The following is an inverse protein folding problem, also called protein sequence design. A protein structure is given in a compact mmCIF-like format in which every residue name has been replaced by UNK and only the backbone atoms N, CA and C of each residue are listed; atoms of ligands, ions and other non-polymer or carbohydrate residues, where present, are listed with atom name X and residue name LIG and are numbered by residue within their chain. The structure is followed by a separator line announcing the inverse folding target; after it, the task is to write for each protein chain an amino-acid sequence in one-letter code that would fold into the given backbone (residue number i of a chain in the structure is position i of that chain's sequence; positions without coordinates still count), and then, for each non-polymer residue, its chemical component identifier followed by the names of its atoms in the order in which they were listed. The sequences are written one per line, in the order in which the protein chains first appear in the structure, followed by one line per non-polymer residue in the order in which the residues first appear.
data_IF_854353650834
#
_entry.id   IF_854353650834
#
_cell.length_a   1.000
_cell.length_b   1.000
_cell.length_c   1.000
_cell.angle_alpha   90.00
_cell.angle_beta   90.00
_cell.angle_gamma   90.00
#
_symmetry.space_group_name_H-M   'P 1'
#
loop_
_entity.id
_entity.type
_entity.pdbx_description
1 polymer ?
#
# COMPACT_ATOMS: atom_id res chain seq x y z
N UNK A 1 57.22 -30.06 -20.78
CA UNK A 1 56.45 -30.12 -21.24
C UNK A 1 55.02 -30.51 -20.47
N UNK A 2 53.63 -29.85 -20.32
CA UNK A 2 52.91 -29.94 -19.16
C UNK A 2 53.24 -29.76 -18.09
N UNK A 3 52.10 -29.32 -17.23
CA UNK A 3 50.45 -28.88 -17.76
C UNK A 3 50.07 -28.28 -16.28
N UNK A 4 50.07 -27.21 -15.70
CA UNK A 4 49.08 -26.94 -14.43
C UNK A 4 47.68 -26.52 -14.64
N UNK A 5 46.82 -27.22 -14.48
CA UNK A 5 45.30 -27.22 -14.43
C UNK A 5 44.88 -25.74 -13.82
N UNK A 6 44.69 -24.57 -14.16
CA UNK A 6 43.83 -23.82 -13.42
C UNK A 6 42.36 -24.36 -13.24
N UNK A 7 42.51 -24.89 -11.69
CA UNK A 7 41.19 -25.38 -11.49
C UNK A 7 40.61 -24.22 -10.95
N UNK A 8 39.73 -23.37 -11.86
CA UNK A 8 38.84 -22.40 -11.70
C UNK A 8 38.01 -22.69 -11.02
N UNK A 9 37.65 -22.84 -8.92
CA UNK A 9 36.57 -23.53 -9.08
C UNK A 9 35.34 -22.30 -8.27
N UNK A 10 34.06 -22.67 -8.91
CA UNK A 10 33.38 -21.72 -8.20
C UNK A 10 33.57 -20.57 -7.31
N UNK A 11 33.78 -19.41 -7.35
CA UNK A 11 33.91 -18.09 -6.36
C UNK A 11 32.94 -18.52 -5.49
N UNK A 12 33.16 -18.21 -4.14
CA UNK A 12 32.26 -17.99 -2.96
C UNK A 12 31.51 -17.00 -3.18
N UNK A 13 30.30 -17.31 -3.37
CA UNK A 13 29.25 -15.78 -3.02
C UNK A 13 30.06 -15.27 -2.08
N UNK A 14 29.84 -14.33 -2.28
CA UNK A 14 29.96 -13.12 -1.00
C UNK A 14 28.70 -13.28 -0.08
N UNK A 15 28.68 -13.65 1.37
CA UNK A 15 27.83 -13.23 2.14
C UNK A 15 26.44 -12.22 2.05
N UNK A 16 26.93 -10.78 1.37
CA UNK A 16 26.05 -9.69 1.05
C UNK A 16 25.56 -10.23 -0.12
N UNK A 17 25.82 -11.02 -1.15
CA UNK A 17 25.38 -10.92 -2.61
C UNK A 17 24.17 -11.94 -2.26
N UNK A 18 23.90 -13.03 -1.17
CA UNK A 18 22.84 -14.15 -0.87
C UNK A 18 22.05 -13.53 -0.30
N UNK A 19 22.23 -12.47 0.97
CA UNK A 19 21.58 -11.69 1.56
C UNK A 19 20.18 -10.38 0.30
N UNK A 20 21.21 -9.96 -0.63
CA UNK A 20 20.88 -9.23 -1.55
C UNK A 20 19.80 -9.72 -2.32
N UNK A 21 19.71 -11.11 -2.92
CA UNK A 21 19.23 -11.74 -3.56
C UNK A 21 17.94 -12.31 -2.87
N UNK A 22 18.11 -12.52 -1.24
CA UNK A 22 16.99 -13.15 -0.44
C UNK A 22 16.10 -12.40 -0.74
N UNK A 23 16.76 -11.05 0.10
CA UNK A 23 15.37 -9.55 0.16
C UNK A 23 15.03 -9.67 -1.11
N UNK A 24 15.49 -9.54 -2.68
CA UNK A 24 14.76 -9.53 -3.70
C UNK A 24 13.49 -10.19 -4.11
N UNK A 25 13.60 -11.48 -3.42
CA UNK A 25 12.49 -12.20 -3.98
C UNK A 25 11.78 -12.17 -2.75
N UNK A 26 11.79 -12.12 -1.51
CA UNK A 26 10.57 -11.92 -0.83
C UNK A 26 9.96 -10.46 -1.36
N UNK A 27 10.55 -9.56 -1.98
CA UNK A 27 10.01 -8.17 -2.19
C UNK A 27 9.38 -8.76 -3.69
N UNK A 28 9.63 -9.30 -4.19
CA UNK A 28 8.59 -10.25 -5.37
C UNK A 28 7.79 -10.69 -5.13
N UNK A 29 8.25 -11.86 -4.30
CA UNK A 29 7.01 -12.92 -3.64
C UNK A 29 5.61 -12.01 -3.15
N UNK A 30 5.88 -10.67 -2.14
CA UNK A 30 4.90 -9.96 -1.62
C UNK A 30 4.11 -9.18 -2.92
N UNK A 31 4.85 -8.76 -3.79
CA UNK A 31 3.99 -8.35 -5.00
C UNK A 31 3.49 -9.05 -5.65
N UNK A 32 3.71 -10.63 -5.77
CA UNK A 32 2.96 -11.31 -6.44
C UNK A 32 1.72 -12.07 -5.60
N UNK A 33 2.13 -12.06 -4.27
CA UNK A 33 0.82 -12.55 -3.42
C UNK A 33 0.04 -11.71 -3.56
N UNK A 34 0.06 -10.33 -3.17
CA UNK A 34 -0.75 -8.91 -3.56
C UNK A 34 -1.59 -9.16 -4.95
N UNK A 35 -0.68 -8.98 -5.42
CA UNK A 35 -1.30 -8.99 -7.02
C UNK A 35 -2.41 -10.29 -7.13
N UNK A 36 -1.70 -11.41 -6.69
CA UNK A 36 -2.82 -12.58 -6.75
C UNK A 36 -3.98 -12.40 -6.28
N UNK A 37 -3.73 -12.08 -5.03
CA UNK A 37 -5.15 -11.97 -4.17
C UNK A 37 -6.26 -10.72 -4.66
N UNK A 38 -5.35 -9.55 -5.94
CA UNK A 38 -6.42 -8.88 -6.70
C UNK A 38 -7.00 -9.85 -7.72
N UNK A 39 -5.94 -10.43 -7.99
CA UNK A 39 -6.78 -11.25 -9.61
C UNK A 39 -7.97 -11.97 -8.94
N UNK A 40 -7.56 -12.75 -8.34
CA UNK A 40 -8.41 -13.48 -7.58
C UNK A 40 -9.63 -12.72 -7.10
N UNK A 41 -9.74 -11.90 -6.71
CA UNK A 41 -10.38 -11.07 -5.73
C UNK A 41 -11.34 -10.52 -7.20
N UNK A 42 -10.80 -9.46 -8.01
CA UNK A 42 -12.18 -9.35 -9.74
C UNK A 42 -12.19 -10.65 -10.26
N UNK A 43 -11.61 -11.95 -10.38
CA UNK A 43 -11.93 -12.83 -11.09
C UNK A 43 -13.05 -13.93 -10.43
N UNK A 44 -13.48 -13.23 -9.37
CA UNK A 44 -14.55 -14.51 -8.32
C UNK A 44 -15.52 -13.31 -7.88
N UNK A 45 -17.08 -13.62 -8.51
CA UNK A 45 -18.25 -12.78 -8.27
C UNK A 45 -18.19 -13.45 -6.90
N UNK A 46 -18.29 -14.44 -6.51
CA UNK A 46 -18.48 -15.28 -5.15
C UNK A 46 -17.91 -14.42 -4.33
N UNK A 47 -16.84 -13.58 -4.43
CA UNK A 47 -15.87 -13.14 -3.49
C UNK A 47 -16.16 -11.95 -3.29
N UNK A 48 -16.57 -11.41 -3.95
CA UNK A 48 -17.05 -9.52 -4.47
C UNK A 48 -18.83 -9.31 -3.68
N UNK A 49 -19.36 -11.17 -3.61
CA UNK A 49 -20.39 -10.53 -3.16
C UNK A 49 -20.49 -11.29 -1.63
N UNK A 50 -19.80 -11.84 -1.27
CA UNK A 50 -19.50 -12.62 -0.09
C UNK A 50 -19.59 -11.30 1.18
N UNK A 51 -20.02 -11.82 2.34
CA UNK A 51 -19.89 -11.24 3.49
C UNK A 51 -19.02 -11.75 4.63
N UNK A 52 -18.60 -12.11 4.25
CA UNK A 52 -17.48 -13.00 5.00
C UNK A 52 -16.72 -12.08 5.80
N UNK A 53 -15.95 -11.85 7.25
CA UNK A 53 -15.11 -11.05 7.62
C UNK A 53 -13.53 -11.44 6.72
N UNK A 54 -13.41 -12.36 6.63
CA UNK A 54 -12.55 -12.54 5.88
C UNK A 54 -11.87 -12.29 4.48
N UNK A 55 -13.23 -12.29 4.12
CA UNK A 55 -13.03 -11.04 2.39
C UNK A 55 -12.47 -9.41 2.98
N UNK A 56 -13.10 -9.36 4.26
CA UNK A 56 -12.91 -7.53 4.15
C UNK A 56 -11.55 -7.60 5.00
N UNK A 57 -11.03 -8.64 5.38
CA UNK A 57 -9.96 -8.76 6.32
C UNK A 57 -8.81 -8.78 4.82
N UNK A 58 -8.80 -9.40 3.98
CA UNK A 58 -7.57 -9.95 2.85
C UNK A 58 -8.07 -9.07 2.25
N UNK A 59 -9.06 -8.11 1.92
CA UNK A 59 -9.31 -6.83 1.00
C UNK A 59 -8.39 -5.68 1.29
N UNK A 60 -7.97 -5.43 2.35
CA UNK A 60 -6.84 -4.57 2.92
C UNK A 60 -5.67 -4.70 2.39
N UNK A 61 -5.16 -5.82 1.66
CA UNK A 61 -4.31 -6.16 1.49
C UNK A 61 -3.94 -5.88 -0.26
N UNK A 62 -4.72 -5.52 -0.81
CA UNK A 62 -4.81 -5.14 -2.32
C UNK A 62 -4.80 -3.76 -2.29
N UNK A 63 -6.03 -3.51 -1.48
CA UNK A 63 -6.28 -2.20 -1.21
C UNK A 63 -5.62 -0.84 -0.73
N UNK A 64 -5.11 -1.26 0.21
CA UNK A 64 -3.54 -0.53 0.80
C UNK A 64 -2.27 -0.79 0.29
N UNK A 65 -1.98 -1.93 -0.17
CA UNK A 65 -0.10 -2.22 -0.91
C UNK A 65 -0.13 -0.77 -1.06
N UNK A 66 1.12 -0.38 -1.07
CA UNK A 66 2.10 0.56 -1.70
C UNK A 66 1.59 1.77 -1.81
N UNK A 67 1.05 1.99 -3.02
CA UNK A 67 0.04 3.40 -3.60
C UNK A 67 -1.37 2.52 -3.57
N UNK A 68 -2.26 3.09 -2.70
CA UNK A 68 -3.83 2.79 -3.04
C UNK A 68 -3.93 2.94 -4.08
N UNK A 69 -4.16 2.20 -5.50
CA UNK A 69 -5.34 2.07 -6.53
C UNK A 69 -6.17 1.97 -6.53
N UNK A 70 -7.37 1.07 -5.35
CA UNK A 70 -8.37 0.43 -5.13
C UNK A 70 -8.81 1.31 -3.81
N UNK A 71 -10.09 2.13 -3.93
CA UNK A 71 -10.74 2.99 -2.85
C UNK A 71 -11.24 2.09 -1.52
N UNK A 72 -10.34 2.12 -0.71
CA UNK A 72 -10.94 0.92 0.94
C UNK A 72 -12.06 1.68 1.22
N UNK A 73 -11.89 2.65 1.83
CA UNK A 73 -13.30 3.42 1.91
C UNK A 73 -14.73 2.50 1.81
N UNK A 74 -15.60 2.46 0.41
CA UNK A 74 -16.55 2.25 0.33
C UNK A 74 -16.31 0.45 1.05
N UNK A 75 -16.22 -0.10 0.91
CA UNK A 75 -16.10 -1.88 1.82
C UNK A 75 -16.31 -1.97 3.02
N UNK A 76 -16.32 -0.38 3.74
CA UNK A 76 -16.60 -0.56 5.70
C UNK A 76 -18.01 0.28 5.65
N UNK A 77 -18.60 0.88 4.37
CA UNK A 77 -19.80 1.36 4.33
C UNK A 77 -20.93 -0.49 3.82
N UNK A 78 -20.42 -1.05 2.58
CA UNK A 78 -21.17 -2.54 2.52
C UNK A 78 -21.18 -3.26 3.96
N UNK A 79 -19.88 -3.60 4.56
CA UNK A 79 -19.65 -4.06 5.40
C UNK A 79 -20.89 -3.78 6.59
N UNK A 80 -20.21 -2.46 7.23
CA UNK A 80 -21.51 -2.10 8.35
C UNK A 80 -22.98 -2.27 7.99
N UNK A 81 -23.86 -2.30 6.91
CA UNK A 81 -24.79 -3.17 7.08
C UNK A 81 -24.61 -4.16 7.52
N UNK A 82 -24.17 -5.30 7.57
CA UNK A 82 -24.29 -6.78 7.83
C UNK A 82 -23.72 -7.12 9.41
N UNK A 83 -22.49 -6.19 9.76
CA UNK A 83 -22.15 -6.27 10.88
C UNK A 83 -22.18 -5.08 11.95
N UNK A 84 -21.93 -5.57 13.31
CA UNK A 84 -20.93 -4.16 14.28
C UNK A 84 -20.48 -3.10 13.63
N UNK A 85 -20.11 -2.25 13.52
CA UNK A 85 -19.50 -1.24 13.37
C UNK A 85 -17.90 -1.51 13.99
N UNK A 86 -18.09 -1.26 15.37
CA UNK A 86 -16.83 -2.09 16.16
C UNK A 86 -16.18 -3.32 15.69
N UNK A 87 -16.82 -4.66 15.17
CA UNK A 87 -16.07 -5.70 14.30
C UNK A 87 -15.82 -5.36 13.08
N UNK A 88 -16.59 -4.40 12.10
CA UNK A 88 -15.79 -4.04 10.99
C UNK A 88 -14.63 -3.37 11.22
N UNK A 89 -15.05 -1.96 12.14
CA UNK A 89 -13.22 -1.66 12.10
C UNK A 89 -12.17 -2.30 12.53
N UNK A 90 -12.14 -3.31 13.37
CA UNK A 90 -10.96 -4.10 13.79
C UNK A 90 -10.68 -4.88 13.08
N UNK A 91 -11.75 -5.81 12.85
CA UNK A 91 -10.90 -6.73 11.59
C UNK A 91 -10.23 -5.83 10.20
N UNK A 92 -11.01 -4.82 9.89
CA UNK A 92 -10.32 -4.08 9.02
C UNK A 92 -9.27 -3.81 9.18
N UNK A 93 -8.75 -3.04 10.30
CA UNK A 93 -7.76 -2.87 11.27
C UNK A 93 -6.57 -3.27 11.19
N UNK A 94 -6.97 -5.10 11.42
CA UNK A 94 -6.00 -6.22 11.49
C UNK A 94 -5.90 -6.31 10.04
N UNK A 95 -6.10 -5.72 9.45
CA UNK A 95 -5.73 -6.80 7.45
C UNK A 95 -5.21 -5.38 7.40
N UNK A 96 -5.27 -4.32 7.79
CA UNK A 96 -4.19 -2.86 7.29
C UNK A 96 -3.27 -3.00 8.26
N UNK A 97 -3.33 -3.29 9.85
CA UNK A 97 -2.02 -3.41 10.56
C UNK A 97 -0.82 -4.13 9.81
N UNK A 98 -1.23 -5.60 9.28
CA UNK A 98 -0.28 -6.36 8.66
C UNK A 98 0.29 -6.17 7.33
N UNK A 99 -0.90 -5.34 6.37
CA UNK A 99 0.13 -5.13 5.15
C UNK A 99 0.90 -3.44 5.44
N UNK A 100 0.54 -2.67 6.56
CA UNK A 100 1.18 -1.56 6.67
C UNK A 100 2.44 -1.96 7.19
N UNK A 101 2.72 -3.01 7.76
CA UNK A 101 4.06 -3.71 8.65
C UNK A 101 4.83 -3.78 7.45
N UNK A 102 4.03 -4.77 6.54
CA UNK A 102 4.53 -5.31 5.09
C UNK A 102 5.37 -4.53 4.05
N UNK A 103 4.49 -3.47 4.22
CA UNK A 103 4.58 -1.73 3.44
C UNK A 103 5.88 -1.57 3.65
N UNK A 104 5.86 -1.36 5.28
CA UNK A 104 7.19 -0.65 5.64
C UNK A 104 8.64 -1.54 5.80
N UNK A 105 8.49 -2.81 5.52
CA UNK A 105 9.24 -4.18 5.09
C UNK A 105 9.91 -3.23 4.04
N UNK A 106 9.04 -3.24 2.87
CA UNK A 106 9.24 -3.06 1.39
C UNK A 106 9.72 -1.71 1.06
N UNK A 107 9.55 -0.67 1.55
CA UNK A 107 10.06 0.65 1.86
C UNK A 107 11.31 0.93 2.12
N UNK A 108 11.64 0.12 3.75
CA UNK A 108 12.96 -0.27 3.60
C UNK A 108 13.69 -0.91 2.77
N UNK A 109 13.15 -1.75 2.08
CA UNK A 109 13.98 -2.16 1.04
C UNK A 109 14.19 -1.57 -0.22
N UNK A 110 13.42 -0.91 -0.67
CA UNK A 110 13.40 0.39 -1.53
C UNK A 110 14.35 1.93 -1.72
N UNK A 111 13.85 1.75 -0.51
CA UNK A 111 15.00 3.60 -0.15
C UNK A 111 16.56 3.42 -0.10
N UNK A 112 16.91 1.69 -0.06
CA UNK A 112 18.51 1.77 -0.28
C UNK A 112 18.44 1.74 -2.07
N UNK A 113 17.98 2.13 -2.23
CA UNK A 113 18.36 1.70 -4.56
C UNK A 113 18.75 3.33 -4.49
N UNK A 114 19.77 3.03 -5.25
CA UNK A 114 20.44 4.29 -5.71
C UNK A 114 19.34 5.52 -6.65
N UNK A 115 17.94 5.64 -6.70
CA UNK A 115 17.22 6.17 -7.09
C UNK A 115 16.84 7.11 -5.92
N UNK A 116 16.37 6.45 -4.82
CA UNK A 116 16.09 6.99 -3.59
C UNK A 116 16.93 7.14 -2.86
N UNK A 117 18.47 6.74 -2.60
CA UNK A 117 19.52 7.95 -1.94
C UNK A 117 19.45 9.21 -2.78
N UNK A 118 19.37 9.24 -4.34
CA UNK A 118 19.44 10.62 -5.00
C UNK A 118 18.55 11.39 -4.16
N UNK A 119 17.63 10.91 -4.07
CA UNK A 119 16.08 11.71 -4.01
C UNK A 119 16.13 12.25 -2.18
N UNK A 120 17.19 11.50 -1.67
CA UNK A 120 17.10 11.76 -0.12
C UNK A 120 18.22 12.98 -0.07
N UNK A 121 19.05 13.19 -0.82
CA UNK A 121 20.36 14.08 -0.93
C UNK A 121 19.85 15.65 -1.32
N UNK A 122 18.22 15.74 -1.99
CA UNK A 122 17.79 16.71 -1.94
C UNK A 122 17.39 17.88 -0.59
N UNK A 123 17.59 19.14 -0.79
CA UNK A 123 17.40 19.82 0.46
C UNK A 123 15.59 20.06 0.22
N UNK A 124 15.54 19.68 -0.12
CA UNK A 124 13.47 19.65 0.24
C UNK A 124 13.22 18.72 0.97
N UNK A 125 13.62 16.86 0.26
CA UNK A 125 13.17 16.02 0.91
C UNK A 125 13.77 16.25 2.84
N UNK A 126 15.60 16.53 2.73
CA UNK A 126 15.62 17.01 4.15
C UNK A 126 15.27 17.57 5.21
N UNK A 127 14.35 18.55 4.46
CA UNK A 127 13.56 19.80 5.18
C UNK A 127 12.35 19.13 5.14
N UNK A 128 11.69 18.44 4.31
CA UNK A 128 10.35 17.35 4.80
C UNK A 128 10.46 16.64 5.96
N UNK A 129 11.58 15.57 5.86
CA UNK A 129 11.80 14.85 6.96
C UNK A 129 12.13 15.30 8.20
N UNK A 130 13.11 16.53 8.47
CA UNK A 130 13.05 16.96 9.49
C UNK A 130 11.81 17.56 10.20
N UNK A 131 10.84 18.09 9.36
CA UNK A 131 9.63 18.77 10.00
C UNK A 131 8.90 17.43 10.59
N UNK A 132 8.84 16.33 9.81
CA UNK A 132 8.23 15.28 10.53
C UNK A 132 8.65 14.52 11.54
N UNK A 133 10.07 14.73 11.43
CA UNK A 133 10.98 14.53 12.78
C UNK A 133 10.63 14.95 14.39
N UNK A 134 10.04 16.65 14.02
CA UNK A 134 9.57 17.50 15.46
C UNK A 134 7.96 16.57 15.75
N UNK A 135 7.29 16.19 15.22
CA UNK A 135 6.34 15.69 15.95
C UNK A 135 5.58 14.06 14.96
N UNK A 136 6.50 13.01 14.96
CA UNK A 136 5.98 11.77 14.17
C UNK A 136 4.89 11.32 14.00
N UNK A 137 4.49 11.22 15.50
CA UNK A 137 3.25 10.78 15.65
C UNK A 137 2.03 11.03 15.74
N UNK A 138 2.08 12.43 16.25
CA UNK A 138 0.97 13.51 15.51
C UNK A 138 0.89 13.42 14.25
N UNK A 139 1.71 13.41 13.73
CA UNK A 139 1.70 13.89 11.86
C UNK A 139 1.31 12.64 11.74
N UNK A 140 1.47 11.18 11.69
CA UNK A 140 0.73 10.12 11.33
C UNK A 140 -0.92 9.90 12.24
N UNK A 141 -0.97 10.48 13.47
CA UNK A 141 -2.62 10.44 13.70
C UNK A 141 -3.40 11.55 13.01
N UNK A 142 -2.88 12.81 12.70
CA UNK A 142 -3.55 13.71 11.76
C UNK A 142 -3.55 13.41 10.40
N UNK A 143 -2.87 12.54 9.61
CA UNK A 143 -2.97 12.16 8.33
C UNK A 143 -3.58 11.33 8.30
N UNK A 144 -3.92 10.54 9.18
CA UNK A 144 -4.41 8.77 9.47
C UNK A 144 -6.16 9.01 9.40
N UNK A 145 -6.66 10.52 10.25
CA UNK A 145 -7.62 10.62 10.80
C UNK A 145 -8.47 11.28 9.64
N UNK A 146 -7.71 12.10 8.86
CA UNK A 146 -8.10 13.12 7.81
C UNK A 146 -7.87 12.36 6.46
N UNK A 147 -8.90 12.88 5.66
CA UNK A 147 -8.69 12.12 4.37
C UNK A 147 -7.86 12.56 3.52
N UNK A 148 -6.65 12.99 3.59
CA UNK A 148 -5.75 13.26 3.22
C UNK A 148 -4.80 12.00 2.44
N UNK A 149 -4.03 11.44 1.19
CA UNK A 149 -3.58 10.77 0.71
C UNK A 149 -2.29 10.64 2.14
N UNK A 150 -2.29 9.21 2.56
CA UNK A 150 -1.81 9.16 3.70
C UNK A 150 -0.38 8.38 3.05
N UNK A 151 -0.22 7.73 1.60
CA UNK A 151 0.87 7.23 1.54
C UNK A 151 2.58 7.93 1.23
N UNK A 152 2.71 9.50 1.18
CA UNK A 152 3.49 10.28 1.47
C UNK A 152 3.86 10.10 2.86
N UNK A 153 3.37 9.77 4.24
CA UNK A 153 3.72 9.51 5.37
C UNK A 153 4.43 8.37 5.35
N UNK A 154 4.25 7.43 4.58
CA UNK A 154 4.78 5.78 4.75
C UNK A 154 6.17 6.03 3.97
N UNK A 155 6.60 6.80 3.41
CA UNK A 155 7.81 7.01 2.91
C UNK A 155 8.64 7.73 4.11
N UNK A 156 7.78 8.98 4.41
CA UNK A 156 8.72 10.03 6.02
C UNK A 156 9.11 8.82 6.91
N UNK A 157 8.20 7.78 6.97
CA UNK A 157 8.31 7.06 8.17
C UNK A 157 9.70 6.23 8.05
N UNK A 158 9.76 5.50 6.53
CA UNK A 158 10.90 5.04 6.82
C UNK A 158 12.56 5.91 6.84
N UNK A 159 11.97 7.11 5.95
CA UNK A 159 12.99 7.81 5.51
C UNK A 159 13.65 8.34 6.63
N UNK A 160 12.86 8.92 7.96
CA UNK A 160 12.99 9.09 9.14
C UNK A 160 13.32 8.17 10.10
N UNK A 161 13.78 6.91 9.68
CA UNK A 161 13.90 5.97 10.82
C UNK A 161 13.31 5.75 11.29
N UNK A 162 11.75 5.62 11.67
CA UNK A 162 10.44 6.07 12.93
C UNK A 162 10.24 4.43 13.35
N UNK A 163 10.57 4.14 14.44
CA UNK A 163 10.11 3.21 15.19
C UNK A 163 8.78 2.53 14.50
N UNK A 164 8.90 0.96 14.34
CA UNK A 164 7.89 0.41 13.05
C UNK A 164 6.46 0.43 14.26
N UNK A 165 6.54 -0.32 15.94
CA UNK A 165 6.04 -0.14 16.28
C UNK A 165 5.30 1.41 16.96
N UNK A 166 5.30 1.81 17.06
CA UNK A 166 4.81 3.30 17.16
C UNK A 166 4.24 3.86 15.78
N UNK A 167 4.55 3.16 14.64
CA UNK A 167 3.63 3.42 13.76
C UNK A 167 2.66 2.83 13.25
N UNK A 168 2.61 1.61 13.78
CA UNK A 168 1.49 0.68 13.84
C UNK A 168 0.67 1.01 14.85
N UNK A 169 1.01 1.62 16.01
CA UNK A 169 0.26 1.95 17.25
C UNK A 169 -0.75 3.84 16.47
N UNK A 170 -0.13 4.15 15.91
CA UNK A 170 -0.40 5.84 15.59
C UNK A 170 -1.19 5.18 14.44
N UNK A 171 -1.13 4.39 13.20
CA UNK A 171 -2.25 3.44 12.67
C UNK A 171 -3.50 3.03 13.17
N UNK A 172 -3.01 2.17 13.74
CA UNK A 172 -4.44 1.78 15.02
C UNK A 172 -5.35 2.95 15.45
N UNK A 173 -4.22 3.50 16.34
CA UNK A 173 -5.47 5.12 16.66
C UNK A 173 -5.94 5.59 16.17
N UNK A 174 -5.78 5.98 14.94
CA UNK A 174 -6.04 7.16 13.65
C UNK A 174 -7.13 6.18 12.46
N UNK A 175 -6.73 5.04 12.09
CA UNK A 175 -7.85 4.22 11.42
C UNK A 175 -8.75 3.90 12.24
N UNK A 176 -8.48 3.31 13.29
CA UNK A 176 -9.63 2.59 13.85
C UNK A 176 -11.21 3.57 13.86
N UNK A 177 -10.62 4.81 14.58
CA UNK A 177 -11.99 5.82 14.87
C UNK A 177 -12.28 5.64 13.19
N UNK A 178 -12.00 6.05 12.30
CA UNK A 178 -12.45 6.44 10.96
C UNK A 178 -13.31 5.17 10.38
N UNK A 179 -12.71 4.34 10.65
CA UNK A 179 -13.17 2.83 10.17
C UNK A 179 -14.45 2.80 10.61
N UNK A 180 -14.44 2.99 11.94
CA UNK A 180 -16.05 2.62 12.86
C UNK A 180 -16.72 4.19 12.83
N UNK A 181 -16.32 5.04 12.37
CA UNK A 181 -17.39 6.28 11.70
C UNK A 181 -18.00 5.54 10.11
N UNK A 182 -16.89 5.28 9.18
CA UNK A 182 -17.58 4.63 8.23
C UNK A 182 -18.40 3.84 8.02
N UNK A 183 -18.27 2.16 8.92
CA UNK A 183 -19.02 1.38 8.80
C UNK A 183 -20.42 1.88 10.09
N UNK A 184 -20.21 2.62 10.93
CA UNK A 184 -21.68 3.25 11.11
C UNK A 184 -22.28 3.82 10.38
N UNK A 185 -21.90 4.54 9.31
CA UNK A 185 -22.64 5.36 8.64
C UNK A 185 -23.28 4.39 7.63
N UNK A 186 -22.33 3.21 7.43
CA UNK A 186 -23.27 2.24 6.41
C UNK A 186 -24.38 1.46 7.14
N UNK A 187 -24.40 1.36 8.32
CA UNK A 187 -25.14 0.54 9.34
C UNK A 187 -26.39 1.90 9.56
N UNK A 188 -26.28 2.86 9.70
CA UNK A 188 -27.04 3.99 10.39
C UNK A 188 -27.75 4.61 8.72
N UNK A 189 -27.09 4.61 7.72
CA UNK A 189 -27.56 4.70 6.52
C UNK A 189 -28.01 4.18 5.60
N UNK A 190 -28.94 3.36 5.33
CA UNK A 190 -29.24 2.37 4.54
C UNK A 190 -29.01 2.58 3.02
N UNK A 191 -27.63 2.82 2.79
CA UNK A 191 -27.33 3.36 1.39
C UNK A 191 -27.37 2.42 0.56
N UNK A 192 -28.34 2.33 -0.74
CA UNK A 192 -28.45 1.20 -1.85
C UNK A 192 -26.79 0.99 -2.19
N UNK A 193 -27.05 -0.76 -2.61
CA UNK A 193 -26.02 -0.93 -3.32
C UNK A 193 -25.61 0.07 -4.51
N UNK A 194 -25.62 0.41 -5.11
CA UNK A 194 -25.44 1.26 -6.18
C UNK A 194 -24.93 2.56 -5.80
N UNK A 195 -25.26 2.81 -5.00
CA UNK A 195 -24.37 4.37 -4.58
C UNK A 195 -23.12 3.90 -4.21
N UNK A 196 -22.72 2.55 -3.42
CA UNK A 196 -21.91 2.34 -3.34
C UNK A 196 -20.87 2.24 -4.34
N UNK A 197 -21.35 1.70 -5.19
CA UNK A 197 -20.99 1.12 -6.53
C UNK A 197 -20.28 2.61 -7.06
N UNK A 198 -21.37 3.31 -7.32
CA UNK A 198 -20.96 4.89 -7.64
C UNK A 198 -19.57 5.41 -7.18
N UNK A 199 -19.93 5.25 -5.74
CA UNK A 199 -18.92 5.87 -4.74
C UNK A 199 -17.64 5.64 -5.35
N UNK A 200 -17.84 4.48 -5.17
CA UNK A 200 -16.39 3.14 -5.61
C UNK A 200 -15.79 4.26 -6.91
N UNK A 201 -16.67 3.80 -8.69
CA UNK A 201 -16.27 4.58 -9.66
C UNK A 201 -15.36 5.57 -9.24
N UNK A 202 -16.32 6.57 -8.50
CA UNK A 202 -15.82 8.07 -8.82
C UNK A 202 -14.38 8.06 -8.20
N UNK A 203 -14.28 7.75 -7.07
CA UNK A 203 -12.82 7.08 -6.58
C UNK A 203 -11.47 6.32 -7.48
N UNK A 204 -11.98 5.80 -8.03
CA UNK A 204 -11.06 5.24 -8.97
C UNK A 204 -10.62 5.90 -9.98
N UNK A 205 -11.89 6.85 -10.45
CA UNK A 205 -11.79 7.93 -11.86
C UNK A 205 -10.76 9.03 -11.22
N UNK A 206 -11.11 9.57 -10.14
CA UNK A 206 -10.58 10.44 -9.40
C UNK A 206 -8.94 10.05 -9.04
N UNK A 207 -9.06 8.76 -8.34
CA UNK A 207 -7.34 8.70 -8.02
C UNK A 207 -6.59 8.16 -9.36
N UNK A 208 -7.17 7.76 -10.51
CA UNK A 208 -6.21 7.03 -11.65
C UNK A 208 -6.71 7.79 -13.12
N UNK A 209 -7.49 8.85 -13.25
CA UNK A 209 -7.80 9.34 -13.97
C UNK A 209 -7.21 10.11 -14.70
N UNK A 210 -5.84 10.79 -13.90
CA UNK A 210 -4.89 11.87 -14.54
C UNK A 210 -3.75 10.98 -14.91
N UNK A 211 -3.52 10.05 -14.33
CA UNK A 211 -2.56 8.70 -15.08
C UNK A 211 -3.12 8.43 -15.93
N UNK A 212 -4.27 7.78 -16.40
CA UNK A 212 -5.16 7.23 -17.54
C UNK A 212 -4.62 8.59 -18.50
N UNK A 213 -5.33 9.58 -18.31
CA UNK A 213 -4.90 10.44 -19.45
C UNK A 213 -3.46 10.87 -19.94
N UNK A 214 -2.63 10.72 -19.19
CA UNK A 214 -1.30 10.93 -19.60
C UNK A 214 -0.79 9.71 -20.69
N UNK A 215 -1.14 8.09 -20.10
CA UNK A 215 -0.91 7.27 -20.74
C UNK A 215 -1.84 7.18 -22.49
N UNK A 216 -2.81 7.73 -22.34
CA UNK A 216 -3.45 8.36 -23.47
C UNK A 216 -2.91 8.60 -24.38
N UNK A 217 -2.78 10.09 -23.93
CA UNK A 217 -2.67 11.36 -24.26
C UNK A 217 -0.78 11.21 -25.13
N UNK A 218 0.36 10.34 -24.57
CA UNK A 218 1.55 9.86 -24.89
C UNK A 218 1.38 8.58 -26.22
N UNK A 219 0.28 7.78 -26.02
CA UNK A 219 -0.43 6.85 -27.53
C UNK A 219 -0.56 7.60 -28.68
N UNK A 220 -1.28 9.10 -28.35
CA UNK A 220 -1.91 9.90 -29.60
C UNK A 220 -0.64 9.97 -30.18
N UNK A 221 0.46 11.17 -29.49
CA UNK A 221 1.50 11.58 -29.82
C UNK A 221 2.50 10.24 -30.67
N UNK A 222 2.36 9.24 -30.22
CA UNK A 222 3.40 8.11 -31.39
C UNK A 222 2.54 7.79 -32.34
N UNK A 223 1.14 8.12 -33.00
CA UNK A 223 0.42 7.11 -33.73
C UNK A 223 0.78 8.75 -34.87
N UNK A 224 1.60 9.81 -34.41
CA UNK A 224 1.33 11.05 -35.28
C UNK A 224 2.65 11.39 -35.95
N UNK A 225 3.50 10.70 -35.38
CA UNK A 225 5.04 10.94 -35.56
C UNK A 225 5.43 9.40 -36.86
N UNK A 226 4.38 8.62 -36.90
CA UNK A 226 4.36 7.58 -37.90
C UNK A 226 3.74 7.37 -38.94
N UNK A 227 3.38 8.52 -39.49
CA UNK A 227 3.08 8.85 -40.67
C UNK A 227 3.61 9.95 -41.35
#
# INVERSE_FOLDING_TARGET
MKNNKNISGPSPVKPREIRSKIRTLIFALQIIVVAALLVVWLSSESIQKSKDLWVLFIYSFPSQFLIPIIPHEPVLFYFGKFYSPLTVALVDIAGTLLIEALNYSVFKYIIDTSFFQKMRQTKSAAKVVELFNRAPFVALLVAGLTPVPFYPFRFLVVMAHYPIWKYLLAIFLSRTPRFYVLALIGRAINIPDYLIIVIFIILIVSVNGPILRRFLKNRQGNKTHAS
#
